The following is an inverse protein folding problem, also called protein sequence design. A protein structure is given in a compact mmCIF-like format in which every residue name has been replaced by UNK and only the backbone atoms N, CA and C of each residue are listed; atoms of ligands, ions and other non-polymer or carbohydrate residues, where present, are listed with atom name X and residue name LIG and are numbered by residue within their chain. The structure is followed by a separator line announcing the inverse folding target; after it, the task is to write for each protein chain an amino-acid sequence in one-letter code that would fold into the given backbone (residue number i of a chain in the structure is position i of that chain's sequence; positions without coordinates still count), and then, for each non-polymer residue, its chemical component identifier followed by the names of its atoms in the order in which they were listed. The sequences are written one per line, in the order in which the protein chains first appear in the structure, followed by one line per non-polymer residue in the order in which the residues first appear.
data_IF_054136140304
#
_entry.id   IF_054136140304
#
_cell.length_a   1.000
_cell.length_b   1.000
_cell.length_c   1.000
_cell.angle_alpha   90.00
_cell.angle_beta   90.00
_cell.angle_gamma   90.00
#
_symmetry.space_group_name_H-M   'P 1'
#
loop_
_entity.id
_entity.type
_entity.pdbx_description
1 polymer ?
#
# COMPACT_ATOMS: atom_id res chain seq x y z
N UNK A 1 -8.39 27.99 -29.25
CA UNK A 1 -9.54 26.79 -28.97
C UNK A 1 -8.24 25.30 -28.84
N UNK A 2 -8.75 25.15 -27.09
CA UNK A 2 -7.21 24.12 -27.14
C UNK A 2 -8.61 22.86 -27.60
N UNK A 3 -8.02 21.60 -27.97
CA UNK A 3 -8.39 20.29 -28.37
C UNK A 3 -8.93 19.36 -26.80
N UNK A 4 -10.12 18.70 -27.22
CA UNK A 4 -10.06 18.37 -25.66
C UNK A 4 -9.37 16.57 -25.70
N UNK A 5 -9.28 16.62 -24.67
CA UNK A 5 -8.00 15.21 -23.90
C UNK A 5 -8.77 14.26 -24.15
N UNK A 6 -8.67 13.15 -25.05
CA UNK A 6 -9.11 12.16 -25.24
C UNK A 6 -8.81 11.00 -23.54
N UNK A 7 -10.04 10.87 -23.00
CA UNK A 7 -10.02 9.82 -21.98
C UNK A 7 -9.78 8.73 -22.14
N UNK A 8 -8.27 8.26 -21.61
CA UNK A 8 -7.74 7.05 -21.94
C UNK A 8 -8.91 5.52 -21.64
N UNK A 9 -8.88 4.87 -22.05
CA UNK A 9 -9.59 3.78 -21.73
C UNK A 9 -9.20 3.12 -20.45
N UNK A 10 -10.44 2.93 -19.75
CA UNK A 10 -10.35 1.96 -18.24
C UNK A 10 -9.50 1.12 -18.67
N UNK A 11 -8.50 1.22 -17.69
CA UNK A 11 -7.66 0.18 -17.72
C UNK A 11 -8.73 -1.44 -17.09
N UNK A 12 -8.36 -2.58 -17.85
CA UNK A 12 -8.69 -3.75 -17.12
C UNK A 12 -8.40 -3.73 -15.42
N UNK A 13 -9.04 -4.19 -14.62
CA UNK A 13 -9.07 -4.73 -13.16
C UNK A 13 -7.46 -5.91 -13.66
N UNK A 14 -6.68 -5.39 -13.15
CA UNK A 14 -5.39 -6.67 -13.01
C UNK A 14 -6.21 -7.83 -12.78
N UNK A 15 -6.00 -9.16 -13.50
CA UNK A 15 -6.53 -10.15 -13.13
C UNK A 15 -5.93 -10.95 -11.97
N UNK A 16 -6.77 -11.16 -10.52
CA UNK A 16 -6.49 -11.53 -9.27
C UNK A 16 -4.89 -12.39 -9.07
N UNK A 17 -3.94 -11.77 -8.41
CA UNK A 17 -2.42 -12.44 -8.41
C UNK A 17 -2.58 -14.27 -8.04
N UNK A 18 -1.74 -15.03 -8.20
CA UNK A 18 -1.80 -16.27 -7.49
C UNK A 18 -1.67 -15.97 -6.21
N UNK A 19 -2.23 -17.27 -5.57
CA UNK A 19 -2.58 -17.08 -4.20
C UNK A 19 -2.44 -18.42 -3.52
N UNK A 20 -2.14 -19.37 -3.84
CA UNK A 20 -2.11 -20.64 -3.86
C UNK A 20 -0.99 -21.07 -3.35
N UNK A 21 -0.53 -22.04 -1.90
CA UNK A 21 0.86 -22.15 -1.43
C UNK A 21 0.79 -23.44 -1.48
N UNK A 22 1.74 -24.20 -2.17
CA UNK A 22 1.73 -25.94 -2.13
C UNK A 22 2.70 -26.09 -0.96
N UNK A 23 2.50 -27.22 0.27
CA UNK A 23 3.16 -26.94 1.20
C UNK A 23 3.62 -29.35 0.84
N UNK A 24 4.81 -29.22 0.63
CA UNK A 24 5.29 -30.87 0.86
C UNK A 24 6.72 -31.08 1.71
N UNK A 25 5.63 -31.80 2.31
CA UNK A 25 5.92 -32.15 3.57
C UNK A 25 5.74 -33.79 4.30
N UNK A 26 6.65 -34.86 4.10
CA UNK A 26 6.49 -36.35 4.39
C UNK A 26 5.87 -36.26 5.90
N UNK A 27 5.85 -35.60 7.08
CA UNK A 27 5.27 -35.57 8.11
C UNK A 27 3.88 -34.79 8.22
N UNK A 28 2.96 -35.36 7.69
CA UNK A 28 1.56 -34.92 8.04
C UNK A 28 1.42 -33.80 9.45
N UNK A 29 2.01 -33.77 10.59
CA UNK A 29 1.94 -33.17 11.64
C UNK A 29 2.94 -32.13 11.21
N UNK A 30 3.97 -31.80 10.48
CA UNK A 30 4.77 -30.37 10.39
C UNK A 30 3.87 -29.85 8.98
N UNK A 31 3.48 -30.50 7.96
CA UNK A 31 2.62 -30.15 7.23
C UNK A 31 1.52 -29.09 7.73
N UNK A 32 0.64 -30.05 8.60
CA UNK A 32 -0.19 -28.95 9.22
C UNK A 32 0.38 -27.99 9.99
N UNK A 33 1.23 -27.97 10.83
CA UNK A 33 1.87 -27.26 11.39
C UNK A 33 2.14 -25.55 10.33
N UNK A 34 2.93 -25.43 9.62
CA UNK A 34 3.50 -24.48 8.86
C UNK A 34 2.10 -24.40 8.01
N UNK A 35 0.85 -24.79 7.34
CA UNK A 35 -0.16 -24.29 6.42
C UNK A 35 -0.99 -23.49 7.17
N UNK A 36 -1.30 -24.06 8.74
CA UNK A 36 -2.21 -23.71 9.48
C UNK A 36 -1.77 -22.48 9.94
N UNK A 37 -0.44 -22.21 10.71
CA UNK A 37 0.36 -21.05 10.58
C UNK A 37 -0.03 -20.41 9.54
N UNK A 38 0.46 -20.32 7.95
CA UNK A 38 -0.24 -19.85 6.91
C UNK A 38 -1.43 -19.41 6.81
N UNK A 39 -2.41 -20.37 6.86
CA UNK A 39 -3.82 -20.12 6.64
C UNK A 39 -4.63 -19.12 7.62
N UNK A 40 -4.22 -19.17 8.71
CA UNK A 40 -4.60 -18.03 9.80
C UNK A 40 -4.19 -17.19 10.05
N UNK A 41 -2.50 -16.59 9.73
CA UNK A 41 -2.13 -15.60 9.73
C UNK A 41 -2.08 -14.62 8.62
N UNK A 42 -2.12 -15.16 7.16
CA UNK A 42 -2.06 -14.57 6.10
C UNK A 42 -3.22 -14.63 5.14
N UNK A 43 -4.33 -15.89 5.39
CA UNK A 43 -5.66 -15.63 4.42
C UNK A 43 -5.01 -16.19 3.00
N UNK A 44 -4.39 -17.20 3.05
CA UNK A 44 -4.12 -17.84 1.53
C UNK A 44 -4.41 -19.25 2.17
N UNK A 45 -4.63 -19.74 0.94
CA UNK A 45 -5.13 -20.87 0.31
C UNK A 45 -4.01 -22.22 0.35
N UNK A 46 -4.12 -23.04 1.29
CA UNK A 46 -3.02 -23.68 0.99
C UNK A 46 -3.25 -25.21 0.83
N UNK A 47 -2.43 -25.91 -0.18
CA UNK A 47 -2.43 -27.11 -0.91
C UNK A 47 -1.52 -28.14 -0.10
N UNK A 48 -1.19 -29.15 0.32
CA UNK A 48 -0.65 -30.03 1.14
C UNK A 48 -0.27 -31.84 0.17
N UNK A 49 0.82 -31.53 -0.11
CA UNK A 49 1.65 -32.92 -0.68
C UNK A 49 2.42 -33.83 0.29
N UNK A 50 2.24 -35.10 0.86
CA UNK A 50 3.68 -36.00 1.21
C UNK A 50 4.72 -36.18 0.54
N UNK A 51 4.32 -36.37 -1.15
CA UNK A 51 5.24 -36.65 -1.87
C UNK A 51 5.21 -35.94 -3.07
N UNK A 52 6.78 -36.36 -3.68
CA UNK A 52 6.91 -35.17 -5.32
C UNK A 52 5.83 -35.83 -6.59
N UNK A 53 5.27 -36.76 -6.34
CA UNK A 53 3.98 -37.19 -7.26
C UNK A 53 3.02 -36.74 -6.62
N UNK A 54 2.47 -36.90 -5.27
CA UNK A 54 1.30 -35.92 -5.57
C UNK A 54 1.30 -34.14 -5.40
N UNK A 55 2.95 -33.65 -5.01
CA UNK A 55 3.10 -32.46 -5.98
C UNK A 55 2.52 -32.01 -7.48
N UNK A 56 3.61 -32.93 -7.84
CA UNK A 56 3.11 -32.86 -9.37
C UNK A 56 1.31 -33.34 -9.64
N UNK A 57 0.49 -34.19 -8.90
CA UNK A 57 -0.80 -33.95 -9.40
C UNK A 57 -1.21 -32.19 -8.90
N UNK A 58 -0.87 -31.89 -7.54
CA UNK A 58 -1.91 -30.80 -7.25
C UNK A 58 -1.39 -29.83 -8.29
N UNK A 59 -0.14 -29.36 -8.80
CA UNK A 59 0.35 -28.71 -9.69
C UNK A 59 -0.32 -28.51 -10.71
N UNK A 60 -0.71 -30.00 -11.75
CA UNK A 60 -1.53 -29.90 -12.92
C UNK A 60 -3.12 -29.67 -12.26
N UNK A 61 -3.36 -29.70 -11.29
CA UNK A 61 -4.86 -29.53 -10.91
C UNK A 61 -4.80 -28.08 -11.15
N UNK A 62 -4.04 -27.34 -10.75
CA UNK A 62 -4.52 -25.75 -10.20
C UNK A 62 -3.41 -24.87 -11.05
N UNK A 63 -3.79 -23.80 -11.64
CA UNK A 63 -2.80 -22.94 -12.05
C UNK A 63 -2.47 -21.70 -11.51
N UNK A 64 -2.84 -21.33 -10.19
CA UNK A 64 -2.56 -20.53 -9.72
C UNK A 64 -1.62 -20.47 -8.22
N UNK A 65 -0.92 -21.03 -9.32
CA UNK A 65 0.65 -21.04 -7.72
C UNK A 65 1.17 -19.76 -7.38
N UNK A 66 1.64 -19.49 -6.14
CA UNK A 66 2.12 -18.22 -5.78
C UNK A 66 3.72 -18.65 -4.69
N UNK A 67 3.83 -19.75 -4.47
CA UNK A 67 4.73 -20.37 -3.89
C UNK A 67 4.95 -21.70 -3.95
N UNK A 68 6.01 -22.42 -3.16
CA UNK A 68 5.76 -23.64 -2.80
C UNK A 68 7.05 -23.58 -1.25
N UNK A 69 6.49 -24.66 -0.67
CA UNK A 69 7.42 -24.92 1.11
C UNK A 69 7.38 -26.34 0.95
N UNK A 70 8.87 -26.54 0.71
CA UNK A 70 8.93 -28.13 0.35
C UNK A 70 10.14 -28.62 1.64
N UNK A 71 9.97 -29.97 1.79
CA UNK A 71 10.85 -30.62 2.75
C UNK A 71 11.91 -31.00 1.85
N UNK A 72 13.49 -31.28 1.80
CA UNK A 72 14.33 -31.92 0.84
C UNK A 72 14.04 -33.44 1.35
N UNK A 73 13.78 -34.33 2.18
CA UNK A 73 13.25 -35.27 2.37
C UNK A 73 12.16 -35.87 1.75
N UNK A 74 11.89 -36.23 0.86
CA UNK A 74 10.80 -36.83 0.59
C UNK A 74 10.78 -38.35 -0.08
N UNK A 75 9.83 -39.16 0.67
CA UNK A 75 9.58 -40.60 -0.15
C UNK A 75 10.24 -41.35 -1.64
N UNK A 76 9.72 -40.17 -2.41
CA UNK A 76 9.89 -40.07 -3.79
C UNK A 76 10.78 -39.52 -4.48
N UNK A 77 11.42 -39.17 -4.35
CA UNK A 77 12.49 -38.19 -4.78
C UNK A 77 13.93 -37.78 -3.96
N UNK A 78 14.81 -37.33 -4.58
CA UNK A 78 16.11 -37.10 -4.20
C UNK A 78 15.79 -35.53 -3.95
N UNK A 79 16.81 -34.81 -2.89
CA UNK A 79 16.80 -33.62 -2.39
C UNK A 79 16.88 -32.95 -3.71
N UNK A 80 17.83 -32.96 -5.51
CA UNK A 80 18.20 -32.39 -6.17
C UNK A 80 16.90 -32.65 -6.91
N UNK A 81 16.30 -33.66 -6.92
CA UNK A 81 14.97 -34.10 -7.74
C UNK A 81 14.07 -32.94 -7.48
N UNK A 82 13.95 -32.82 -6.05
CA UNK A 82 12.84 -32.28 -5.73
C UNK A 82 12.95 -30.92 -5.60
N UNK A 83 14.50 -29.72 -5.78
CA UNK A 83 14.21 -28.60 -5.97
C UNK A 83 14.54 -28.50 -7.56
N UNK A 84 14.99 -29.11 -8.16
CA UNK A 84 15.20 -29.07 -9.25
C UNK A 84 13.50 -29.10 -10.01
N UNK A 85 12.91 -29.97 -9.53
CA UNK A 85 11.47 -29.88 -10.24
C UNK A 85 10.49 -28.81 -9.92
N UNK A 86 10.69 -28.18 -8.87
CA UNK A 86 10.14 -26.76 -8.69
C UNK A 86 10.65 -25.33 -9.23
N UNK A 87 12.05 -25.62 -9.42
CA UNK A 87 12.66 -24.64 -9.91
C UNK A 87 12.52 -24.50 -11.62
N UNK A 88 12.51 -25.71 -12.63
CA UNK A 88 11.91 -25.94 -14.00
C UNK A 88 10.52 -25.58 -14.19
N UNK A 89 9.77 -25.39 -12.79
CA UNK A 89 8.16 -24.54 -13.15
C UNK A 89 8.47 -23.22 -12.65
N UNK A 90 9.75 -22.30 -12.79
CA UNK A 90 9.71 -21.22 -12.28
C UNK A 90 8.68 -20.69 -10.56
N UNK A 91 8.19 -21.76 -9.81
CA UNK A 91 7.83 -21.37 -8.64
C UNK A 91 8.72 -21.02 -7.54
N UNK A 92 8.64 -19.80 -7.06
CA UNK A 92 9.31 -19.61 -5.49
C UNK A 92 9.50 -20.56 -4.89
N UNK A 93 10.36 -21.39 -4.33
CA UNK A 93 10.44 -22.27 -3.43
C UNK A 93 11.46 -21.50 -2.24
N UNK A 94 10.68 -22.08 -1.36
CA UNK A 94 11.35 -22.19 0.41
C UNK A 94 11.63 -23.79 0.59
N UNK A 95 12.63 -24.27 0.96
CA UNK A 95 13.45 -25.35 1.61
C UNK A 95 13.31 -25.46 3.21
N UNK A 96 12.56 -26.72 4.08
CA UNK A 96 12.34 -26.51 4.95
C UNK A 96 13.06 -27.78 5.30
N UNK A 97 14.43 -27.99 5.98
CA UNK A 97 15.22 -29.08 6.35
C UNK A 97 14.52 -29.15 8.07
N UNK A 98 15.00 -30.55 8.40
CA UNK A 98 15.25 -31.17 9.40
C UNK A 98 16.69 -31.05 10.26
N UNK A 99 17.24 -30.97 8.65
CA UNK A 99 19.17 -31.70 8.97
C UNK A 99 19.99 -30.25 8.81
N UNK A 100 20.31 -30.07 9.85
CA UNK A 100 21.80 -28.86 9.88
C UNK A 100 23.01 -29.28 9.48
N UNK A 101 23.34 -28.89 7.95
CA UNK A 101 24.25 -29.02 7.29
C UNK A 101 24.36 -27.72 6.51
N UNK A 102 25.47 -26.79 6.78
CA UNK A 102 26.39 -26.07 5.95
C UNK A 102 26.70 -26.52 4.70
N UNK A 103 26.97 -27.35 4.32
CA UNK A 103 27.40 -27.97 2.77
C UNK A 103 25.87 -28.13 1.84
N UNK A 104 24.94 -28.63 2.65
CA UNK A 104 23.98 -28.68 1.89
C UNK A 104 23.30 -27.55 1.79
N UNK A 105 23.04 -26.58 2.45
CA UNK A 105 22.47 -25.23 2.73
C UNK A 105 22.82 -24.45 1.39
N UNK A 106 24.12 -24.41 1.53
CA UNK A 106 24.98 -23.77 0.95
C UNK A 106 24.43 -24.18 -0.97
N UNK A 107 24.72 -25.45 -1.22
CA UNK A 107 24.52 -26.12 -2.71
C UNK A 107 22.92 -25.86 -3.01
N UNK A 108 22.12 -26.03 -1.81
CA UNK A 108 20.63 -25.64 -2.44
C UNK A 108 20.72 -24.05 -2.82
N UNK A 109 20.57 -23.34 -1.74
CA UNK A 109 20.91 -21.83 -2.16
C UNK A 109 21.20 -21.36 -3.45
N UNK A 110 22.73 -22.18 -3.57
CA UNK A 110 23.01 -21.89 -4.79
C UNK A 110 22.07 -22.00 -6.27
N UNK A 111 20.78 -22.75 -6.00
CA UNK A 111 20.33 -23.15 -6.73
C UNK A 111 19.21 -22.16 -6.88
N UNK A 112 19.11 -20.71 -6.47
CA UNK A 112 18.25 -19.87 -6.47
C UNK A 112 16.75 -20.26 -6.22
N UNK A 113 16.95 -21.07 -4.98
CA UNK A 113 15.70 -20.97 -3.89
C UNK A 113 15.78 -19.87 -3.10
N UNK A 114 14.00 -19.18 -2.95
CA UNK A 114 13.99 -18.26 -2.11
C UNK A 114 14.81 -18.37 -0.70
N UNK A 115 14.70 -19.42 -0.19
CA UNK A 115 15.49 -19.64 1.43
C UNK A 115 15.31 -20.77 1.95
N UNK A 116 16.01 -21.04 3.07
CA UNK A 116 16.85 -22.55 3.14
C UNK A 116 16.56 -22.34 4.89
N UNK A 117 14.93 -23.07 5.65
CA UNK A 117 14.70 -23.11 6.75
C UNK A 117 14.61 -23.94 7.59
N UNK A 118 15.16 -24.23 8.63
CA UNK A 118 15.38 -25.21 9.71
C UNK A 118 14.38 -25.34 10.82
N UNK A 119 13.84 -26.66 10.51
CA UNK A 119 12.69 -27.38 11.05
C UNK A 119 13.23 -26.86 12.44
N UNK A 120 13.71 -27.29 13.48
CA UNK A 120 14.21 -27.29 14.84
C UNK A 120 14.61 -26.10 15.41
N UNK A 121 14.53 -25.34 14.59
CA UNK A 121 14.94 -23.97 15.36
C UNK A 121 13.50 -22.87 16.30
N UNK A 122 14.00 -22.34 16.93
CA UNK A 122 12.73 -21.48 17.67
C UNK A 122 12.49 -20.17 16.89
N UNK A 123 11.17 -20.55 16.83
CA UNK A 123 10.82 -19.33 15.83
C UNK A 123 10.97 -19.58 14.23
N UNK A 124 11.14 -20.27 13.86
CA UNK A 124 11.19 -20.61 12.16
C UNK A 124 10.07 -20.91 11.66
N UNK A 125 8.84 -21.33 12.02
CA UNK A 125 7.67 -21.64 11.75
C UNK A 125 7.02 -19.64 11.50
N UNK A 126 7.42 -18.73 12.52
CA UNK A 126 6.75 -17.60 12.53
C UNK A 126 8.09 -17.01 11.31
N UNK A 127 8.73 -17.18 11.33
CA UNK A 127 10.36 -17.00 10.08
C UNK A 127 9.54 -17.05 8.66
N UNK A 128 9.15 -18.52 8.64
CA UNK A 128 8.75 -18.93 7.21
C UNK A 128 7.22 -18.29 6.89
N UNK A 129 6.88 -17.88 7.94
CA UNK A 129 4.94 -17.08 7.67
C UNK A 129 5.31 -15.39 7.78
N UNK A 130 6.51 -15.20 8.29
CA UNK A 130 6.75 -13.62 7.87
C UNK A 130 7.76 -13.80 6.41
N UNK A 131 8.25 -14.90 5.81
CA UNK A 131 8.84 -14.72 4.89
C UNK A 131 8.25 -14.81 3.59
N UNK A 132 6.77 -15.37 3.65
CA UNK A 132 5.57 -15.50 2.97
C UNK A 132 4.58 -14.82 2.55
N UNK A 133 4.36 -13.82 4.08
CA UNK A 133 4.34 -12.66 3.90
C UNK A 133 4.97 -11.36 2.87
N UNK A 134 6.19 -11.27 3.35
CA UNK A 134 6.89 -10.52 2.55
C UNK A 134 7.00 -10.71 0.87
N UNK A 135 7.18 -11.88 0.56
CA UNK A 135 6.91 -12.30 -0.92
C UNK A 135 5.65 -11.92 -0.99
N UNK A 136 4.70 -12.00 -0.71
CA UNK A 136 3.47 -11.81 -1.22
C UNK A 136 3.02 -10.11 -1.16
N UNK A 137 3.77 -9.31 -0.29
CA UNK A 137 3.71 -7.76 -0.15
C UNK A 137 4.70 -7.25 -1.36
N UNK A 138 5.69 -7.66 -1.26
CA UNK A 138 6.52 -7.31 -2.54
C UNK A 138 5.57 -7.45 -3.97
N UNK A 139 4.96 -8.22 -4.29
CA UNK A 139 4.44 -8.51 -5.20
C UNK A 139 3.81 -6.72 -6.06
N UNK A 140 3.53 -6.55 -4.85
CA UNK A 140 2.85 -4.95 -5.19
C UNK A 140 3.88 -4.00 -5.49
N UNK A 141 5.08 -4.48 -5.27
CA UNK A 141 6.02 -3.20 -5.04
C UNK A 141 7.14 -3.37 -6.46
N UNK A 142 7.30 -1.96 -7.21
CA UNK A 142 8.04 -1.73 -8.09
C UNK A 142 9.23 -1.43 -7.63
N UNK A 143 10.22 -2.28 -8.31
CA UNK A 143 11.40 -1.81 -7.69
C UNK A 143 12.96 -1.33 -9.24
N UNK A 144 13.18 0.00 -8.70
CA UNK A 144 14.23 0.00 -9.74
C UNK A 144 15.84 -0.27 -9.40
N UNK A 145 16.42 -1.19 -10.63
CA UNK A 145 17.85 -0.93 -10.32
C UNK A 145 18.59 -0.27 -11.57
N UNK A 146 19.49 0.28 -10.65
CA UNK A 146 20.56 1.09 -11.95
C UNK A 146 21.93 1.05 -11.68
N UNK A 147 22.33 0.34 -12.38
CA UNK A 147 24.26 -0.15 -12.72
C UNK A 147 24.59 0.30 -13.88
N UNK A 148 25.31 0.42 -14.17
CA UNK A 148 25.83 0.83 -15.90
C UNK A 148 26.36 -1.24 -16.27
N UNK A 149 26.84 -1.44 -15.09
CA UNK A 149 27.04 -3.10 -15.25
C UNK A 149 26.31 -3.79 -15.48
N UNK A 150 25.79 -3.87 -16.73
CA UNK A 150 25.08 -5.24 -17.57
C UNK A 150 24.68 -6.60 -16.61
N UNK A 151 25.68 -7.29 -15.83
CA UNK A 151 25.99 -8.25 -15.06
C UNK A 151 25.83 -8.36 -13.70
N UNK A 152 26.14 -6.90 -13.49
CA UNK A 152 25.72 -6.58 -12.16
C UNK A 152 24.36 -6.32 -11.44
N UNK A 153 23.92 -5.31 -12.78
CA UNK A 153 22.22 -5.35 -12.83
C UNK A 153 21.60 -5.87 -12.82
N UNK A 154 21.54 -7.21 -13.78
CA UNK A 154 20.55 -8.72 -13.81
C UNK A 154 20.64 -9.72 -12.90
N UNK A 155 22.35 -9.27 -12.43
CA UNK A 155 22.04 -9.73 -10.64
C UNK A 155 21.39 -9.48 -9.91
N UNK A 156 21.70 -8.46 -9.50
CA UNK A 156 20.37 -7.81 -8.31
C UNK A 156 18.95 -7.98 -8.68
N UNK A 157 18.87 -7.30 -10.23
CA UNK A 157 17.19 -7.74 -10.86
C UNK A 157 17.18 -8.91 -10.41
N UNK A 158 17.68 -10.00 -10.91
CA UNK A 158 17.41 -11.87 -10.55
C UNK A 158 17.01 -11.57 -9.25
N UNK A 159 18.09 -11.36 -8.18
CA UNK A 159 17.57 -11.29 -6.80
C UNK A 159 16.39 -10.87 -6.12
N UNK A 160 16.04 -9.65 -6.71
CA UNK A 160 14.73 -8.57 -6.71
C UNK A 160 13.38 -9.96 -7.24
N UNK A 161 13.53 -9.61 -8.04
CA UNK A 161 12.76 -10.91 -9.12
C UNK A 161 12.65 -12.17 -7.86
N UNK A 162 13.57 -12.78 -7.60
CA UNK A 162 13.15 -14.26 -6.73
C UNK A 162 12.60 -13.97 -5.73
N UNK A 163 12.63 -12.72 -4.69
CA UNK A 163 11.94 -12.11 -4.04
C UNK A 163 10.54 -11.18 -3.99
N UNK A 164 9.71 -11.69 -5.10
CA UNK A 164 8.66 -11.30 -5.73
C UNK A 164 8.63 -9.81 -5.81
N UNK A 165 9.32 -9.00 -5.95
CA UNK A 165 9.85 -7.80 -6.54
C UNK A 165 9.36 -7.37 -8.28
N UNK A 166 8.32 -6.39 -8.42
CA UNK A 166 8.42 -6.16 -10.05
C UNK A 166 9.56 -5.33 -10.34
N UNK A 167 10.69 -5.70 -11.19
CA UNK A 167 11.83 -5.07 -11.40
C UNK A 167 11.78 -4.25 -12.84
N UNK A 168 12.63 -2.87 -12.48
CA UNK A 168 12.69 -1.65 -13.09
C UNK A 168 13.97 -1.53 -13.56
N UNK A 169 14.58 -1.92 -14.92
CA UNK A 169 16.19 -1.91 -14.89
C UNK A 169 16.94 -0.53 -15.47
N UNK A 170 17.46 0.20 -15.39
CA UNK A 170 18.60 1.26 -15.51
C UNK A 170 19.67 0.82 -15.71
N UNK A 171 20.81 1.68 -17.19
CA UNK A 171 22.09 1.49 -17.00
C UNK A 171 22.75 2.74 -17.17
N UNK A 172 21.89 3.56 -16.47
CA UNK A 172 22.54 4.80 -15.98
C UNK A 172 20.98 5.93 -14.93
N UNK A 173 21.96 7.05 -14.54
CA UNK A 173 21.44 7.60 -13.73
C UNK A 173 20.43 9.23 -14.35
N UNK A 174 20.58 8.94 -16.13
CA UNK A 174 19.44 9.76 -16.67
C UNK A 174 17.87 8.68 -16.69
N UNK A 175 18.72 7.41 -17.40
CA UNK A 175 17.72 6.48 -17.56
C UNK A 175 16.79 6.01 -16.48
N UNK A 176 17.36 6.16 -15.38
CA UNK A 176 16.59 6.01 -13.90
C UNK A 176 15.86 6.64 -13.52
N UNK A 177 16.36 8.38 -13.89
CA UNK A 177 15.27 9.57 -13.11
C UNK A 177 14.10 9.38 -14.83
N UNK A 178 14.10 9.04 -15.56
CA UNK A 178 13.32 8.73 -16.31
C UNK A 178 12.21 7.56 -16.61
N UNK A 179 12.69 6.61 -15.92
CA UNK A 179 12.10 5.11 -15.17
C UNK A 179 11.24 5.38 -13.78
N UNK A 180 11.76 6.47 -13.10
CA UNK A 180 10.79 6.96 -11.59
C UNK A 180 9.47 8.26 -12.54
N UNK A 181 9.56 8.88 -13.17
CA UNK A 181 8.90 9.83 -14.15
C UNK A 181 8.20 8.90 -14.19
N UNK A 182 8.25 7.81 -15.16
CA UNK A 182 7.50 6.78 -16.14
C UNK A 182 6.15 5.72 -15.19
N UNK A 183 7.20 5.25 -13.70
CA UNK A 183 6.34 4.53 -12.57
C UNK A 183 6.28 5.15 -11.34
N UNK A 184 5.43 5.73 -11.16
CA UNK A 184 5.50 6.30 -9.56
C UNK A 184 4.87 5.82 -9.01
N UNK A 185 4.91 4.17 -9.50
CA UNK A 185 4.52 3.12 -7.78
C UNK A 185 5.96 1.83 -7.54
N UNK A 186 7.29 2.84 -8.28
CA UNK A 186 8.21 2.76 -7.53
C UNK A 186 8.75 3.11 -6.20
N UNK A 187 8.99 1.78 -5.22
CA UNK A 187 9.27 2.12 -4.15
C UNK A 187 10.05 1.71 -3.30
N UNK A 188 11.49 0.99 -4.44
CA UNK A 188 12.96 1.18 -4.18
C UNK A 188 13.71 1.32 -5.09
N UNK A 189 14.51 1.75 -5.14
CA UNK A 189 15.99 1.92 -6.15
C UNK A 189 17.16 1.03 -5.13
N UNK A 190 17.64 0.25 -5.77
CA UNK A 190 19.30 -0.14 -5.68
C UNK A 190 19.78 0.67 -7.12
N UNK A 191 20.48 1.52 -6.47
CA UNK A 191 22.01 2.26 -6.92
C UNK A 191 23.35 1.99 -6.96
N UNK A 192 24.01 1.96 -7.99
CA UNK A 192 25.54 1.50 -7.58
C UNK A 192 25.73 2.96 -7.79
N UNK A 193 27.05 3.39 -7.18
CA UNK A 193 28.13 4.11 -6.92
C UNK A 193 28.69 4.67 -8.49
N UNK A 194 28.90 4.08 -9.16
CA UNK A 194 30.47 4.22 -10.41
C UNK A 194 29.39 4.15 -11.62
N UNK A 195 28.76 5.06 -12.06
CA UNK A 195 28.29 5.08 -13.56
C UNK A 195 28.73 6.17 -13.75
N UNK A 196 28.87 6.01 -15.33
CA UNK A 196 29.19 7.24 -16.45
C UNK A 196 28.30 8.33 -16.40
N UNK A 197 28.97 9.53 -16.28
CA UNK A 197 27.74 10.86 -16.32
C UNK A 197 27.15 11.27 -14.85
N UNK A 198 26.16 10.84 -14.09
CA UNK A 198 26.22 10.56 -12.95
C UNK A 198 26.65 9.72 -11.59
N UNK A 199 27.69 10.17 -10.85
CA UNK A 199 27.70 9.10 -9.74
C UNK A 199 26.74 9.02 -8.70
N UNK A 200 25.94 7.14 -7.88
CA UNK A 200 25.00 7.23 -7.66
C UNK A 200 24.37 7.91 -6.02
N UNK A 201 25.50 8.81 -5.32
CA UNK A 201 25.23 9.63 -4.39
C UNK A 201 24.77 10.80 -5.02
N UNK A 202 24.75 11.19 -6.40
CA UNK A 202 24.32 12.33 -6.81
C UNK A 202 22.96 11.88 -7.53
N UNK A 203 22.54 10.58 -7.95
CA UNK A 203 21.43 10.36 -8.55
C UNK A 203 20.77 10.48 -7.47
N UNK A 204 20.99 9.88 -6.02
CA UNK A 204 20.04 10.07 -4.95
C UNK A 204 19.69 11.39 -4.23
N UNK A 205 20.90 11.85 -4.73
CA UNK A 205 20.83 13.78 -3.95
C UNK A 205 19.64 13.98 -5.17
N UNK A 206 19.26 13.78 -5.85
CA UNK A 206 18.19 14.30 -7.26
C UNK A 206 17.04 13.63 -6.81
N UNK A 207 17.16 12.24 -6.71
CA UNK A 207 15.72 11.53 -6.18
C UNK A 207 15.21 12.76 -5.59
N UNK A 208 16.04 12.53 -4.09
CA UNK A 208 15.76 12.48 -2.89
C UNK A 208 14.83 14.58 -2.79
N UNK A 209 15.51 15.17 -4.20
CA UNK A 209 14.48 16.30 -4.75
C UNK A 209 13.14 16.18 -4.35
N UNK A 210 13.15 15.31 -5.43
CA UNK A 210 11.54 14.76 -5.96
C UNK A 210 10.72 13.83 -4.75
N UNK A 211 11.39 12.67 -4.35
CA UNK A 211 10.73 12.18 -3.05
C UNK A 211 11.15 11.96 -1.95
N UNK A 212 10.40 11.92 -1.14
CA UNK A 212 10.39 11.84 0.71
C UNK A 212 11.00 10.67 1.22
N UNK A 213 11.80 10.55 2.08
CA UNK A 213 12.41 9.47 2.45
C UNK A 213 11.36 7.83 3.04
N UNK A 214 10.03 8.52 3.07
CA UNK A 214 8.57 7.42 3.67
C UNK A 214 8.10 7.02 2.09
N UNK A 215 8.35 7.35 1.30
CA UNK A 215 7.99 7.37 -0.39
C UNK A 215 8.67 6.30 -1.20
N UNK A 216 9.79 6.31 -0.93
CA UNK A 216 10.88 5.51 -1.27
C UNK A 216 12.26 5.35 -1.01
N UNK A 217 12.69 3.76 -0.98
CA UNK A 217 13.46 3.73 -0.25
C UNK A 217 14.52 3.54 -0.98
N UNK A 218 16.39 4.11 -1.02
CA UNK A 218 17.11 3.98 -1.41
C UNK A 218 18.40 3.01 -1.19
N UNK A 219 18.78 1.82 -1.56
CA UNK A 219 20.15 1.52 -1.11
C UNK A 219 20.82 1.55 -2.24
N UNK A 220 22.32 2.27 -1.61
CA UNK A 220 23.51 2.13 -2.61
C UNK A 220 24.88 1.08 -2.79
N UNK A 221 25.07 0.71 -3.83
CA UNK A 221 26.00 -0.41 -3.87
C UNK A 221 26.98 0.08 -4.56
N UNK A 222 28.42 -0.62 -4.17
CA UNK A 222 29.61 0.19 -4.26
C UNK A 222 30.77 -1.32 -4.47
N UNK A 223 31.53 -1.60 -5.55
CA UNK A 223 32.52 -2.48 -4.89
C UNK A 223 33.98 -1.74 -4.72
N UNK A 224 33.83 -0.64 -4.34
CA UNK A 224 34.79 0.33 -3.70
C UNK A 224 35.09 0.31 -2.84
N UNK A 225 36.22 -0.26 -2.09
CA UNK A 225 36.26 0.16 -0.55
C UNK A 225 36.82 1.39 0.30
N UNK A 226 36.42 2.43 -0.57
CA UNK A 226 36.66 3.96 0.00
C UNK A 226 35.60 4.08 0.93
N UNK A 227 36.30 4.34 2.37
CA UNK A 227 35.39 4.56 3.80
C UNK A 227 34.33 5.82 3.66
N UNK A 228 34.68 6.64 2.77
CA UNK A 228 34.27 8.05 2.58
C UNK A 228 32.71 7.79 1.72
N UNK A 229 32.87 6.31 1.17
CA UNK A 229 31.51 6.50 0.24
C UNK A 229 30.19 5.96 0.87
N UNK A 230 30.74 5.38 2.15
CA UNK A 230 28.80 5.02 2.92
C UNK A 230 28.14 6.85 3.73
N UNK A 231 29.31 7.06 3.75
CA UNK A 231 28.90 8.49 4.62
C UNK A 231 28.39 9.03 3.36
N UNK A 232 29.11 8.99 2.38
CA UNK A 232 28.74 10.06 1.14
C UNK A 232 27.21 9.89 0.93
N UNK A 233 26.79 8.92 0.28
CA UNK A 233 25.48 8.27 0.00
C UNK A 233 24.46 8.39 0.64
N UNK A 234 24.60 8.20 2.55
CA UNK A 234 23.71 8.10 3.60
C UNK A 234 23.61 9.81 3.52
N UNK A 235 24.13 10.68 3.52
CA UNK A 235 24.37 12.26 3.55
C UNK A 235 23.59 12.61 1.92
N UNK A 236 23.53 11.97 1.32
CA UNK A 236 22.72 12.36 -0.25
C UNK A 236 20.99 11.82 -0.19
N UNK A 237 21.04 11.00 1.17
CA UNK A 237 19.36 10.60 1.43
C UNK A 237 18.79 9.53 1.03
N UNK A 238 20.19 8.35 0.92
CA UNK A 238 19.73 7.25 0.70
C UNK A 238 19.54 6.29 2.26
N UNK A 239 18.86 5.74 2.12
CA UNK A 239 18.46 4.97 3.49
C UNK A 239 19.50 3.53 4.00
N UNK A 240 20.20 2.99 3.02
CA UNK A 240 21.25 2.16 3.31
C UNK A 240 22.34 1.80 2.49
N UNK A 241 23.14 1.08 2.53
CA UNK A 241 24.09 1.12 1.92
C UNK A 241 24.90 -0.70 1.53
N UNK A 242 25.37 -1.07 0.80
CA UNK A 242 25.72 -2.75 0.73
C UNK A 242 27.17 -2.41 -0.44
N UNK A 243 28.45 -3.31 0.28
CA UNK A 243 28.90 -3.11 -0.46
C UNK A 243 29.33 -4.47 -1.58
N UNK A 244 29.75 -4.68 -2.57
CA UNK A 244 30.27 -5.76 -3.51
C UNK A 244 31.65 -5.96 -3.05
N UNK A 245 31.29 -7.62 -2.87
CA UNK A 245 30.44 -8.45 -3.25
C UNK A 245 29.96 -8.42 -1.74
N UNK A 246 28.40 -8.85 -2.07
CA UNK A 246 27.20 -8.94 -0.71
C UNK A 246 26.99 -10.48 -0.47
N UNK A 247 26.66 -11.11 0.09
CA UNK A 247 25.82 -12.16 0.24
C UNK A 247 24.33 -12.22 -0.42
N UNK A 248 23.42 -13.19 -1.11
CA UNK A 248 22.04 -13.03 -1.06
C UNK A 248 21.02 -12.85 0.18
N UNK A 249 21.89 -13.24 1.20
CA UNK A 249 21.12 -13.08 2.59
C UNK A 249 20.82 -11.83 2.76
N UNK A 250 22.04 -11.30 2.99
CA UNK A 250 22.47 -10.03 3.31
C UNK A 250 22.23 -8.42 3.03
N UNK A 251 21.49 -9.16 0.98
CA UNK A 251 21.05 -8.37 0.22
C UNK A 251 19.45 -8.21 0.46
N UNK A 252 18.95 -9.59 0.71
CA UNK A 252 17.37 -9.51 1.15
C UNK A 252 17.43 -8.52 2.79
N UNK A 253 17.82 -8.84 3.44
CA UNK A 253 17.69 -8.39 5.11
C UNK A 253 17.86 -7.23 5.01
N UNK A 254 18.80 -6.46 3.98
CA UNK A 254 18.83 -5.05 3.69
C UNK A 254 17.56 -4.35 3.45
N UNK A 255 17.06 -5.44 1.99
CA UNK A 255 15.85 -4.69 1.50
C UNK A 255 14.59 -5.08 1.88
N UNK A 256 14.48 -5.96 2.78
CA UNK A 256 13.15 -6.09 3.49
C UNK A 256 13.42 -5.01 4.85
N UNK A 257 14.66 -4.94 4.86
CA UNK A 257 14.40 -4.18 6.48
C UNK A 257 13.84 -2.30 6.44
N UNK A 258 14.41 -2.40 4.93
CA UNK A 258 14.11 -0.91 4.36
C UNK A 258 12.66 -0.92 3.68
N UNK A 259 12.03 -1.69 3.33
CA UNK A 259 10.92 -2.19 2.93
C UNK A 259 9.69 -2.13 4.20
N UNK A 260 10.27 -2.83 4.94
CA UNK A 260 9.37 -3.05 6.17
C UNK A 260 9.50 -1.48 6.94
N UNK A 261 10.28 -0.72 6.72
CA UNK A 261 10.81 0.71 7.68
C UNK A 261 9.29 1.48 6.67
N UNK A 262 9.68 1.50 5.51
CA UNK A 262 8.38 2.26 4.37
C UNK A 262 6.79 1.72 4.89
N UNK A 263 6.74 0.93 4.77
CA UNK A 263 5.50 0.22 5.48
C UNK A 263 5.11 0.75 6.59
N UNK A 264 5.97 0.40 7.82
CA UNK A 264 5.29 0.69 9.01
C UNK A 264 5.13 2.22 9.10
N UNK A 265 6.25 3.49 8.41
CA UNK A 265 5.88 4.88 8.40
C UNK A 265 4.93 5.27 7.35
N UNK A 266 4.22 4.30 6.49
CA UNK A 266 3.11 4.90 5.89
C UNK A 266 2.16 5.04 7.12
N UNK A 267 1.48 3.79 7.73
CA UNK A 267 0.52 2.86 8.46
C UNK A 267 0.80 3.98 9.32
N UNK A 268 2.32 4.62 9.92
CA UNK A 268 1.61 5.33 11.33
C UNK A 268 1.16 7.11 10.88
N UNK A 269 1.38 7.08 9.58
CA UNK A 269 1.04 8.44 8.86
C UNK A 269 -0.52 8.38 8.94
N UNK A 270 -1.02 6.88 8.04
CA UNK A 270 -2.39 6.46 8.41
C UNK A 270 -3.31 6.56 9.33
N UNK A 271 -2.53 6.26 10.31
CA UNK A 271 -3.24 5.78 11.67
C UNK A 271 -3.53 7.77 12.16
N UNK A 272 -2.14 8.59 12.14
CA UNK A 272 -1.77 9.87 12.43
C UNK A 272 -3.18 11.04 11.84
N UNK A 273 -3.22 10.38 10.08
CA UNK A 273 -4.26 12.05 9.41
C UNK A 273 -5.50 11.00 8.59
N UNK A 274 -5.45 9.97 9.33
CA UNK A 274 -6.94 9.07 8.47
C UNK A 274 -7.69 8.67 9.83
N UNK A 275 -9.38 8.48 9.16
CA UNK A 275 -10.12 8.46 10.33
C UNK A 275 -9.84 6.04 9.84
N UNK A 276 -9.78 5.36 11.07
CA UNK A 276 -9.49 4.07 10.70
C UNK A 276 -11.13 3.23 10.08
N UNK A 277 -12.22 3.55 10.74
CA UNK A 277 -12.79 3.06 9.54
C UNK A 277 -13.72 3.43 8.53
N UNK A 278 -13.11 5.04 8.36
CA UNK A 278 -13.61 5.31 6.56
C UNK A 278 -12.97 5.56 5.36
N UNK A 279 -11.31 5.96 6.23
CA UNK A 279 -10.17 5.72 5.93
C UNK A 279 -10.59 7.50 4.80
N UNK A 280 -11.61 7.97 5.08
CA UNK A 280 -10.84 9.78 4.91
C UNK A 280 -10.13 10.57 5.62
N UNK A 281 -9.72 11.17 5.70
CA UNK A 281 -8.92 12.47 6.55
C UNK A 281 -9.43 12.39 7.73
N UNK A 282 -8.75 12.55 9.08
CA UNK A 282 -9.44 12.47 10.29
C UNK A 282 -9.35 13.89 11.15
N UNK A 283 -10.29 14.34 11.81
CA UNK A 283 -10.43 15.71 12.81
C UNK A 283 -9.03 16.60 12.77
N UNK A 284 -8.29 15.55 13.04
CA UNK A 284 -6.77 16.46 13.37
C UNK A 284 -6.24 17.17 12.72
N UNK A 285 -6.05 16.02 11.18
CA UNK A 285 -5.83 16.31 10.04
C UNK A 285 -6.26 17.30 9.04
N UNK A 286 -7.51 16.92 8.75
CA UNK A 286 -8.56 18.51 8.59
C UNK A 286 -7.96 19.90 9.25
N UNK A 287 -8.11 19.88 10.58
CA UNK A 287 -7.76 21.02 10.80
C UNK A 287 -6.96 21.51 10.61
N UNK A 288 -5.85 20.95 10.73
CA UNK A 288 -4.02 21.22 10.48
C UNK A 288 -4.20 21.99 9.12
N UNK A 289 -4.85 21.04 8.16
CA UNK A 289 -4.89 21.80 6.37
C UNK A 289 -5.44 22.83 6.24
N UNK A 290 -6.94 22.76 6.74
CA UNK A 290 -7.66 24.32 7.00
C UNK A 290 -7.07 25.26 7.17
N UNK A 291 -6.34 25.22 8.80
CA UNK A 291 -5.18 26.35 8.86
C UNK A 291 -4.34 26.36 8.56
N UNK A 292 -3.69 25.63 6.96
CA UNK A 292 -2.52 26.17 6.10
C UNK A 292 -3.45 26.78 5.01
N UNK A 293 -4.57 26.27 4.75
CA UNK A 293 -4.94 26.76 3.62
C UNK A 293 -6.11 28.23 3.19
N UNK A 294 -6.61 28.38 4.84
CA UNK A 294 -7.47 29.61 4.82
C UNK A 294 -6.59 30.80 4.78
N UNK A 295 -5.54 31.11 5.21
CA UNK A 295 -4.89 32.38 5.33
C UNK A 295 -4.55 32.85 3.73
N UNK A 296 -4.05 31.62 2.51
CA UNK A 296 -3.71 31.75 1.44
C UNK A 296 -5.51 32.34 0.55
N UNK A 297 -5.95 31.36 0.64
CA UNK A 297 -7.64 32.36 -0.29
C UNK A 297 -7.57 33.05 0.40
N UNK A 298 -8.27 33.04 1.51
CA UNK A 298 -8.82 34.24 2.22
C UNK A 298 -8.49 35.71 1.73
N UNK A 299 -6.70 35.97 1.80
CA UNK A 299 -6.00 36.51 1.93
C UNK A 299 -5.49 36.91 0.19
N UNK A 300 -6.36 35.75 -0.35
CA UNK A 300 -6.25 36.50 -2.22
C UNK A 300 -7.79 37.06 -2.31
N UNK A 301 -8.75 37.22 -1.56
CA UNK A 301 -10.27 37.46 -1.44
C UNK A 301 -10.44 36.42 -2.29
N UNK A 302 -9.83 34.82 -2.34
CA UNK A 302 -10.77 34.00 -2.47
C UNK A 302 -11.80 33.43 -1.69
N UNK A 303 -13.20 33.21 -2.10
CA UNK A 303 -14.30 32.67 -1.36
C UNK A 303 -14.15 30.76 -0.63
N UNK A 304 -14.21 31.20 0.58
CA UNK A 304 -14.42 29.39 1.05
C UNK A 304 -15.61 29.16 1.47
N UNK A 305 -15.89 28.08 1.83
CA UNK A 305 -16.85 27.31 2.11
C UNK A 305 -17.00 26.05 2.99
N UNK A 306 -17.20 26.53 4.11
CA UNK A 306 -17.12 25.23 4.94
C UNK A 306 -18.68 24.82 5.02
N UNK A 307 -18.80 23.20 5.44
CA UNK A 307 -19.66 22.38 5.60
C UNK A 307 -19.82 21.37 6.34
N UNK A 308 -20.66 21.10 7.49
CA UNK A 308 -20.66 20.01 8.07
C UNK A 308 -22.16 19.18 7.79
N UNK A 309 -21.59 18.19 7.55
CA UNK A 309 -22.67 16.76 7.30
C UNK A 309 -22.90 15.71 8.13
N UNK A 310 -23.76 15.46 8.20
CA UNK A 310 -24.40 14.76 9.37
C UNK A 310 -25.56 13.42 9.07
N UNK A 311 -25.50 12.16 9.11
CA UNK A 311 -26.16 11.10 8.74
C UNK A 311 -27.53 11.46 9.71
N UNK A 312 -28.45 11.27 8.94
CA UNK A 312 -30.31 11.64 9.54
C UNK A 312 -30.66 10.02 10.23
N UNK A 313 -30.62 10.04 11.26
CA UNK A 313 -31.27 8.92 12.16
C UNK A 313 -30.12 7.95 12.07
N UNK A 314 -29.01 8.32 12.79
CA UNK A 314 -27.84 7.01 12.52
C UNK A 314 -27.84 6.24 13.71
N UNK A 315 -28.39 7.01 14.63
CA UNK A 315 -28.74 6.21 15.97
C UNK A 315 -29.89 5.06 15.79
N UNK A 316 -30.91 5.30 15.14
CA UNK A 316 -31.75 4.44 14.66
C UNK A 316 -31.42 3.32 13.61
N UNK A 317 -30.27 3.55 12.83
CA UNK A 317 -29.88 2.58 12.23
C UNK A 317 -29.23 1.53 12.67
N UNK A 318 -27.92 2.26 13.48
CA UNK A 318 -27.62 1.05 14.71
C UNK A 318 -28.77 0.46 15.32
N UNK A 319 -29.53 0.59 16.02
CA UNK A 319 -30.89 0.29 16.99
C UNK A 319 -31.14 -0.77 16.25
N UNK A 320 -31.84 -0.59 14.85
CA UNK A 320 -32.00 -1.09 14.31
C UNK A 320 -31.88 -2.62 13.61
N UNK A 321 -30.45 -2.00 12.96
CA UNK A 321 -29.80 -3.11 12.07
C UNK A 321 -28.36 -3.24 13.23
N UNK A 322 -28.08 -3.01 13.76
CA UNK A 322 -26.81 -3.18 14.36
C UNK A 322 -25.34 -2.68 14.36
N UNK A 323 -24.62 -2.31 14.97
CA UNK A 323 -23.25 -1.45 15.15
C UNK A 323 -22.71 -1.89 13.31
N UNK A 324 -22.52 -3.01 12.91
CA UNK A 324 -21.74 -3.47 11.76
C UNK A 324 -22.77 -2.81 10.72
N UNK A 325 -24.09 -2.97 10.95
CA UNK A 325 -24.91 -1.43 9.62
C UNK A 325 -24.36 -0.50 9.78
N UNK A 326 -24.14 0.55 10.53
CA UNK A 326 -23.88 1.61 10.78
C UNK A 326 -22.74 1.89 10.45
N UNK A 327 -21.49 0.95 10.81
CA UNK A 327 -20.24 1.37 10.14
C UNK A 327 -19.91 0.68 8.48
N UNK A 328 -20.88 0.16 8.20
CA UNK A 328 -21.15 0.15 6.99
C UNK A 328 -21.85 1.22 6.08
N UNK A 329 -22.90 2.02 6.51
CA UNK A 329 -23.23 3.27 6.08
C UNK A 329 -22.48 4.45 6.18
N UNK A 330 -21.74 4.54 7.72
CA UNK A 330 -20.47 5.41 7.61
C UNK A 330 -19.39 5.00 6.23
N UNK A 331 -18.78 3.89 5.90
CA UNK A 331 -18.06 3.72 5.19
C UNK A 331 -18.99 4.01 3.40
N UNK A 332 -20.21 3.69 3.26
CA UNK A 332 -20.84 4.12 2.20
C UNK A 332 -21.09 5.72 1.76
N UNK A 333 -21.18 6.56 2.99
CA UNK A 333 -21.67 7.91 2.59
C UNK A 333 -20.25 8.69 3.08
N UNK A 334 -18.78 7.88 3.13
CA UNK A 334 -17.79 8.28 3.25
C UNK A 334 -17.13 7.87 2.21
N UNK A 335 -17.17 7.35 1.04
CA UNK A 335 -17.13 6.71 -0.42
C UNK A 335 -17.54 8.23 -1.11
N UNK A 336 -18.87 8.32 -0.76
CA UNK A 336 -20.11 8.90 -1.39
C UNK A 336 -19.30 10.63 -1.98
N UNK A 337 -18.63 11.45 -0.05
CA UNK A 337 -17.93 12.45 0.10
C UNK A 337 -16.72 12.55 -1.03
N UNK A 338 -16.05 11.24 -1.03
CA UNK A 338 -14.65 11.02 -1.02
C UNK A 338 -14.46 11.43 -2.60
N UNK A 339 -16.01 10.60 -3.35
CA UNK A 339 -15.79 10.36 -5.13
C UNK A 339 -16.41 12.28 -5.21
N UNK A 340 -17.04 12.75 -4.56
CA UNK A 340 -17.37 14.54 -4.74
C UNK A 340 -16.77 15.30 -4.84
N UNK A 341 -15.47 14.96 -3.88
CA UNK A 341 -14.53 16.01 -3.81
C UNK A 341 -13.77 16.23 -4.47
N UNK A 342 -13.33 17.31 -5.03
CA UNK A 342 -12.73 17.91 -5.94
C UNK A 342 -11.19 17.76 -5.07
N UNK A 343 -9.79 18.10 -6.44
CA UNK A 343 -8.48 17.45 -6.01
C UNK A 343 -8.24 18.89 -4.89
N UNK A 344 -9.07 19.94 -4.64
CA UNK A 344 -8.61 20.95 -3.51
C UNK A 344 -9.30 20.74 -2.26
N UNK A 345 -10.42 19.90 -2.51
CA UNK A 345 -11.53 20.24 -1.46
C UNK A 345 -10.80 19.03 -0.49
N UNK A 346 -10.79 19.97 1.18
CA UNK A 346 -10.42 19.31 2.16
C UNK A 346 -11.79 18.34 2.74
N UNK A 347 -11.75 17.50 3.17
CA UNK A 347 -13.20 16.72 3.58
C UNK A 347 -12.26 15.59 4.84
N UNK A 348 -13.25 15.40 5.72
CA UNK A 348 -12.95 14.52 6.74
C UNK A 348 -14.08 13.98 7.48
N UNK A 349 -13.76 12.68 8.15
CA UNK A 349 -14.27 12.34 9.35
C UNK A 349 -14.41 13.11 10.65
N UNK A 350 -15.76 13.98 11.12
CA UNK A 350 -14.90 14.72 12.10
C UNK A 350 -15.35 14.42 13.81
N UNK A 351 -16.26 13.35 13.18
CA UNK A 351 -16.69 12.21 15.27
C UNK A 351 -17.87 11.74 14.78
N UNK A 352 -18.46 10.71 15.34
CA UNK A 352 -19.56 9.92 15.60
C UNK A 352 -20.13 9.72 13.72
N UNK A 353 -21.04 10.39 13.38
CA UNK A 353 -21.90 10.33 12.12
C UNK A 353 -22.04 11.49 11.63
N UNK A 354 -20.85 12.53 11.88
CA UNK A 354 -20.65 13.36 11.09
C UNK A 354 -19.06 13.73 10.33
N UNK A 355 -19.34 14.23 9.49
CA UNK A 355 -18.17 14.97 8.48
C UNK A 355 -18.60 15.98 8.25
N UNK A 356 -17.08 16.80 7.67
CA UNK A 356 -16.43 18.25 7.39
C UNK A 356 -16.08 17.97 6.40
N UNK A 357 -16.43 19.18 5.35
CA UNK A 357 -15.77 19.60 4.00
C UNK A 357 -15.58 21.60 4.22
N UNK A 358 -14.16 21.04 3.33
CA UNK A 358 -13.77 23.05 3.64
C UNK A 358 -13.65 23.04 1.88
N UNK A 359 -14.47 23.87 1.12
CA UNK A 359 -14.29 23.72 -0.56
C UNK A 359 -13.69 25.30 -0.79
N UNK A 360 -12.53 25.48 -1.57
CA UNK A 360 -12.24 26.71 -1.74
C UNK A 360 -13.06 27.03 -3.09
N UNK A 361 -12.92 28.58 -3.61
CA UNK A 361 -13.33 28.69 -4.71
C UNK A 361 -15.10 28.98 -5.18
N UNK A 362 -15.76 28.11 -4.82
CA UNK A 362 -17.00 28.07 -4.76
C UNK A 362 -18.09 29.67 -4.96
N UNK A 363 -18.61 29.76 -5.62
CA UNK A 363 -19.72 31.26 -5.72
C UNK A 363 -20.21 30.40 -4.63
N UNK A 364 -21.62 31.68 -4.69
CA UNK A 364 -22.88 31.43 -3.38
C UNK A 364 -23.39 30.65 -4.14
N UNK A 365 -24.11 30.38 -5.24
CA UNK A 365 -25.03 29.15 -5.94
C UNK A 365 -24.15 28.42 -6.07
N UNK A 366 -22.99 27.96 -6.52
CA UNK A 366 -22.11 27.02 -6.66
C UNK A 366 -22.19 26.35 -4.89
N UNK A 367 -22.00 26.96 -4.39
CA UNK A 367 -22.00 26.72 -2.74
C UNK A 367 -22.74 25.46 -2.64
N UNK A 368 -24.22 25.93 -3.02
CA UNK A 368 -25.59 25.43 -2.67
C UNK A 368 -25.60 23.98 -3.71
N UNK A 369 -25.64 23.93 -4.91
CA UNK A 369 -25.60 23.10 -5.36
C UNK A 369 -24.76 22.56 -5.63
N UNK A 370 -23.49 22.18 -5.16
CA UNK A 370 -22.36 21.14 -4.39
C UNK A 370 -22.69 20.89 -3.79
N UNK A 371 -23.43 20.80 -2.39
CA UNK A 371 -23.86 20.38 -1.39
C UNK A 371 -24.85 19.68 -1.54
N UNK A 372 -25.95 19.83 -2.39
CA UNK A 372 -27.49 19.75 -2.70
C UNK A 372 -27.43 18.04 -3.55
N UNK A 373 -26.04 18.52 -4.68
CA UNK A 373 -25.58 16.96 -5.55
C UNK A 373 -24.95 16.48 -4.90
N UNK A 374 -24.67 16.51 -3.52
CA UNK A 374 -23.83 15.31 -2.47
C UNK A 374 -25.11 14.88 -1.82
N UNK A 375 -25.70 16.03 -1.14
CA UNK A 375 -26.99 15.30 -0.99
C UNK A 375 -27.58 14.25 -1.68
N UNK A 376 -28.26 14.53 -2.51
CA UNK A 376 -29.30 13.66 -3.27
C UNK A 376 -28.29 12.15 -4.20
N UNK A 377 -27.05 12.24 -3.84
CA UNK A 377 -26.48 10.92 -3.74
C UNK A 377 -26.30 10.44 -3.20
N UNK A 378 -25.70 11.03 -1.87
CA UNK A 378 -26.17 10.23 -0.42
C UNK A 378 -27.83 9.46 -0.51
N UNK A 379 -28.63 10.37 -0.92
CA UNK A 379 -30.11 9.89 -0.72
C UNK A 379 -30.34 8.69 -1.38
N UNK A 380 -29.60 8.68 -2.89
CA UNK A 380 -30.12 7.66 -3.88
C UNK A 380 -28.95 6.13 -3.50
N UNK A 381 -27.99 6.31 -2.78
CA UNK A 381 -27.20 5.04 -2.22
C UNK A 381 -28.18 4.07 -1.37
N UNK A 382 -27.78 2.77 -2.30
CA UNK A 382 -28.70 1.41 -1.55
C UNK A 382 -27.76 0.36 -1.08
N UNK A 383 -27.30 0.49 0.35
CA UNK A 383 -26.23 -0.27 0.95
C UNK A 383 -26.86 -1.26 1.77
N UNK A 384 -25.87 -2.86 1.08
CA UNK A 384 -26.04 -3.77 1.59
C UNK A 384 -25.68 -4.25 2.79
N UNK A 385 -26.31 -4.37 3.53
CA UNK A 385 -26.14 -4.99 5.10
C UNK A 385 -26.16 -6.42 5.57
N UNK A 386 -26.62 -7.22 4.35
CA UNK A 386 -26.73 -8.70 4.67
C UNK A 386 -27.81 -9.00 5.01
N UNK A 387 -28.93 -7.68 4.42
CA UNK A 387 -30.39 -7.87 4.86
C UNK A 387 -31.13 -7.09 3.83
N UNK A 388 -32.51 -6.53 4.17
CA UNK A 388 -33.10 -5.18 3.47
C UNK A 388 -32.10 -4.21 2.91
N UNK A 389 -32.04 -3.70 1.82
CA UNK A 389 -31.05 -2.85 1.43
C UNK A 389 -31.63 -1.22 2.39
N UNK A 390 -30.52 -1.27 3.47
CA UNK A 390 -30.66 0.44 3.56
C UNK A 390 -30.13 1.67 2.75
N UNK A 391 -31.23 2.27 3.00
CA UNK A 391 -31.62 3.69 2.47
C UNK A 391 -31.19 4.76 3.36
N UNK A 392 -30.18 5.83 3.34
CA UNK A 392 -30.09 7.07 4.36
C UNK A 392 -30.09 8.23 3.63
N UNK A 393 -30.06 9.27 4.44
CA UNK A 393 -30.20 10.59 4.06
C UNK A 393 -29.47 11.42 4.72
N UNK A 394 -29.31 12.17 4.20
CA UNK A 394 -28.20 13.67 5.48
C UNK A 394 -28.28 14.75 5.08
N UNK A 395 -27.98 15.49 6.30
CA UNK A 395 -28.12 16.98 6.71
C UNK A 395 -27.10 17.63 6.22
N UNK A 396 -27.16 18.63 6.05
CA UNK A 396 -25.68 19.53 5.78
C UNK A 396 -26.24 21.41 5.86
N UNK A 397 -24.96 21.70 6.45
CA UNK A 397 -24.99 23.01 7.06
C UNK A 397 -23.94 23.66 6.24
N UNK A 398 -24.31 24.91 5.67
CA UNK A 398 -23.10 25.36 4.63
C UNK A 398 -22.93 26.78 5.24
N UNK A 399 -21.60 27.31 4.89
CA UNK A 399 -21.41 28.57 5.43
C UNK A 399 -20.60 28.92 4.77
N UNK A 400 -20.53 30.04 3.73
CA UNK A 400 -19.38 30.56 2.48
C UNK A 400 -19.35 32.01 3.16
N UNK A 401 -17.70 32.64 3.29
CA UNK A 401 -17.13 33.44 2.92
C UNK A 401 -16.03 33.89 2.22
N UNK A 402 -15.93 35.22 1.70
CA UNK A 402 -14.93 35.50 1.23
C UNK A 402 -14.03 36.40 2.09
N UNK A 403 -14.71 36.97 3.15
CA UNK A 403 -13.59 38.04 4.23
C UNK A 403 -12.46 37.65 5.03
N UNK A 404 -11.02 38.18 4.91
CA UNK A 404 -10.34 38.23 5.83
C UNK A 404 -9.80 38.05 6.96
N UNK A 405 -9.72 37.53 7.70
CA UNK A 405 -9.47 37.70 9.01
C UNK A 405 -10.41 36.63 9.72
N UNK A 406 -10.90 35.56 8.93
CA UNK A 406 -12.32 34.97 9.59
C UNK A 406 -11.42 33.28 10.03
N UNK A 407 -11.69 33.24 11.12
CA UNK A 407 -11.05 31.62 11.58
C UNK A 407 -11.70 30.55 11.44
N UNK A 408 -11.36 29.40 11.15
CA UNK A 408 -11.89 28.03 10.72
C UNK A 408 -13.11 27.72 11.94
N UNK A 409 -12.38 27.68 13.61
CA UNK A 409 -13.72 27.53 14.55
C UNK A 409 -15.00 28.60 13.78
N UNK A 410 -14.56 29.94 13.56
CA UNK A 410 -16.29 30.64 13.23
C UNK A 410 -16.65 30.40 11.96
N UNK A 411 -15.70 29.23 11.11
CA UNK A 411 -16.59 29.20 9.42
C UNK A 411 -17.48 27.87 10.25
N UNK A 412 -16.46 27.02 11.10
CA UNK A 412 -16.93 25.94 11.40
C UNK A 412 -18.66 25.27 12.24
N UNK A 413 -18.62 26.93 13.14
CA UNK A 413 -19.38 27.49 14.27
C UNK A 413 -21.02 27.54 13.48
N UNK A 414 -20.49 28.31 12.62
CA UNK A 414 -21.79 28.76 11.62
C UNK A 414 -22.10 27.78 10.36
N UNK A 415 -21.25 27.23 9.86
CA UNK A 415 -21.86 25.60 9.23
C UNK A 415 -22.99 24.74 10.30
N UNK A 416 -22.28 24.70 11.61
CA UNK A 416 -23.36 23.80 12.89
C UNK A 416 -24.22 24.53 12.81
N UNK A 417 -24.70 25.80 13.37
CA UNK A 417 -26.10 26.39 13.19
C UNK A 417 -26.51 25.68 12.11
N UNK A 418 -25.94 25.93 11.08
CA UNK A 418 -27.33 25.70 9.71
C UNK A 418 -27.80 24.07 9.79
N UNK A 419 -26.59 23.28 9.75
CA UNK A 419 -26.75 22.21 10.05
C UNK A 419 -27.73 21.87 10.78
N UNK A 420 -27.59 22.32 12.64
CA UNK A 420 -28.96 22.23 13.14
C UNK A 420 -30.37 22.82 12.66
N UNK A 421 -30.52 23.96 11.46
CA UNK A 421 -31.27 24.65 11.42
C UNK A 421 -32.00 23.34 10.15
N UNK A 422 -31.13 22.97 9.33
CA UNK A 422 -31.61 21.38 8.31
C UNK A 422 -32.09 20.38 9.10
N UNK A 423 -31.57 19.86 10.45
CA UNK A 423 -32.06 18.64 11.21
C UNK A 423 -33.94 19.66 11.72
N UNK A 424 -34.07 20.52 12.28
CA UNK A 424 -35.00 21.19 12.66
C UNK A 424 -35.81 21.18 11.64
N UNK A 425 -35.33 21.69 10.46
CA UNK A 425 -36.47 21.92 9.29
C UNK A 425 -36.94 20.73 7.98
N UNK A 426 -37.12 19.33 8.97
CA UNK A 426 -37.20 18.15 8.30
C UNK A 426 -35.99 17.29 8.00
N UNK A 427 -35.15 17.43 7.81
CA UNK A 427 -33.67 16.89 7.80
C UNK A 427 -33.56 16.69 6.56
N UNK A 428 -32.72 15.69 6.05
CA UNK A 428 -32.70 15.38 4.17
C UNK A 428 -32.65 17.09 3.37
N UNK A 429 -31.65 17.81 3.60
CA UNK A 429 -31.55 19.30 3.35
C UNK A 429 -30.27 19.79 3.36
N UNK A 430 -30.18 20.33 2.64
CA UNK A 430 -29.19 21.83 2.60
C UNK A 430 -29.21 23.13 3.26
N UNK A 431 -28.94 23.42 4.26
CA UNK A 431 -29.14 25.21 4.63
C UNK A 431 -27.79 26.01 4.27
N UNK A 432 -27.83 27.01 3.64
CA UNK A 432 -26.91 27.63 3.47
C UNK A 432 -26.83 28.82 3.57
N UNK A 433 -26.14 30.08 4.46
CA UNK A 433 -25.84 31.08 4.32
C UNK A 433 -24.01 31.68 4.26
N UNK A 434 -24.34 32.92 4.22
CA UNK A 434 -22.93 33.71 4.41
C UNK A 434 -22.73 35.19 4.61
#
# INVERSE_FOLDING_TARGET
MPTPLRASPASAAPSPLPQRILVVENSRTHARLIGEAIEQKLNLPVVYAATLAEARAALERHPDWFMVVTSLVLADGSHDEVVEFFLSRQLPTVVVSGVYDDGLREQVLRRQVVDYVLKNTPGSIDYLVWLVQRLERNRRIAALVVDDSRSARQHAAALLAMYGFRVIEAADGEAGLAMLDANPDIRLAIVDQEMPGMKGHEFTRRLRARHARDHLAIIGISGTSDGSLVPRFLKSGANDFLHKPFSREEFFCRVSQNIDQLELIGTLQDLATRDFLTGLPNRRHFLAECHALLPNTLGRQQSVTAAIIDIDHFKHINDTYGHEAGDVALKAVAQAIARHAGTQDLVARFGGEEFCALVPYLGESESVDYFESLRAQIEALEVDVGGPKLRMTVSIGVFRTRFPGQTLNHLLSEADRRLYLAKAGGRNRVVSGG
#
